data_IF_107755834160
#
_entry.id   IF_107755834160
#
_cell.length_a   1.000
_cell.length_b   1.000
_cell.length_c   1.000
_cell.angle_alpha   90.00
_cell.angle_beta   90.00
_cell.angle_gamma   90.00
#
_symmetry.space_group_name_H-M   'P 1'
#
loop_
_entity.id
_entity.type
_entity.pdbx_description
1 polymer ?
#
# COMPACT_ATOMS: atom_id res chain seq x y z
N UNK A 1 48.31 76.99 -64.62
CA UNK A 1 47.07 76.78 -64.04
C UNK A 1 46.47 74.86 -63.98
N UNK A 2 46.93 74.43 -63.06
CA UNK A 2 46.30 73.01 -62.69
C UNK A 2 44.92 73.11 -62.26
N UNK A 3 43.52 72.63 -62.79
CA UNK A 3 42.69 71.80 -62.45
C UNK A 3 42.14 71.13 -62.90
N UNK A 4 41.93 69.99 -61.65
CA UNK A 4 41.40 68.88 -61.41
C UNK A 4 40.46 68.27 -62.62
N UNK A 5 40.74 66.75 -62.95
CA UNK A 5 39.78 66.28 -63.42
C UNK A 5 38.56 64.98 -62.14
N UNK A 6 37.68 65.53 -62.15
CA UNK A 6 36.41 64.96 -61.34
C UNK A 6 36.73 63.02 -61.97
N UNK A 7 36.96 62.23 -61.53
CA UNK A 7 36.63 61.06 -61.71
C UNK A 7 35.04 61.02 -60.77
N UNK A 8 34.40 59.83 -61.47
CA UNK A 8 32.79 59.92 -61.40
C UNK A 8 31.71 59.73 -60.78
N UNK A 9 31.02 59.52 -61.21
CA UNK A 9 29.43 59.20 -60.56
C UNK A 9 29.51 57.59 -60.54
N UNK A 10 30.21 56.23 -59.81
CA UNK A 10 29.97 55.21 -59.07
C UNK A 10 29.31 54.73 -58.41
N UNK A 11 28.68 55.81 -57.69
CA UNK A 11 27.51 55.43 -56.44
C UNK A 11 26.31 55.04 -57.19
N UNK A 12 25.83 55.62 -58.34
CA UNK A 12 24.36 55.04 -58.45
C UNK A 12 24.29 54.05 -59.32
N UNK A 13 25.46 53.16 -59.70
CA UNK A 13 24.99 51.73 -60.52
C UNK A 13 25.36 51.19 -59.49
N UNK A 14 25.99 51.50 -58.47
CA UNK A 14 26.46 50.65 -57.42
C UNK A 14 24.96 50.15 -56.88
N UNK A 15 23.92 51.19 -56.18
CA UNK A 15 23.18 51.21 -55.60
C UNK A 15 21.43 50.22 -56.62
N UNK A 16 21.60 50.37 -57.48
CA UNK A 16 20.88 49.55 -58.77
C UNK A 16 21.18 47.78 -58.67
N UNK A 17 22.03 47.69 -59.12
CA UNK A 17 22.76 46.39 -58.70
C UNK A 17 22.70 46.08 -57.20
N UNK A 18 22.75 46.41 -56.25
CA UNK A 18 22.49 46.25 -55.09
C UNK A 18 20.78 45.99 -54.79
N UNK A 19 19.69 46.73 -55.32
CA UNK A 19 18.73 47.30 -55.38
C UNK A 19 18.18 45.21 -56.13
N UNK A 20 18.73 45.16 -56.79
CA UNK A 20 18.30 43.75 -57.92
C UNK A 20 19.03 42.54 -57.32
N UNK A 21 20.27 42.70 -56.56
CA UNK A 21 20.75 41.57 -55.88
C UNK A 21 19.34 41.33 -54.38
N UNK A 22 19.23 42.33 -53.60
CA UNK A 22 17.95 42.47 -52.59
C UNK A 22 16.93 42.27 -53.60
N UNK A 23 16.20 42.20 -54.51
CA UNK A 23 15.04 41.58 -54.75
C UNK A 23 15.11 40.14 -55.35
N UNK A 24 16.31 39.45 -55.33
CA UNK A 24 16.71 38.13 -56.00
C UNK A 24 17.21 37.58 -54.57
N UNK A 25 17.03 37.89 -53.67
CA UNK A 25 17.20 37.08 -52.29
C UNK A 25 16.06 37.34 -52.30
N UNK A 26 15.43 38.03 -51.99
CA UNK A 26 14.00 38.26 -51.09
C UNK A 26 13.05 37.08 -52.42
N UNK A 27 12.91 37.47 -53.70
CA UNK A 27 12.58 36.41 -54.15
C UNK A 27 12.54 34.35 -54.21
N UNK A 28 13.93 34.18 -53.66
CA UNK A 28 14.52 33.37 -53.40
C UNK A 28 13.87 32.78 -52.12
N UNK A 29 13.86 33.61 -51.25
CA UNK A 29 13.46 33.61 -49.77
C UNK A 29 11.93 33.08 -50.14
N UNK A 30 11.52 34.17 -50.72
CA UNK A 30 10.28 33.86 -50.85
C UNK A 30 9.59 32.63 -51.32
N UNK A 31 10.20 32.40 -52.47
CA UNK A 31 10.09 30.68 -53.19
C UNK A 31 10.47 29.89 -52.18
N UNK A 32 11.57 29.82 -51.74
CA UNK A 32 11.58 28.89 -50.38
C UNK A 32 10.93 28.53 -49.52
N UNK A 33 10.23 29.77 -49.11
CA UNK A 33 8.64 30.03 -48.11
C UNK A 33 7.81 29.32 -48.27
N UNK A 34 7.41 29.31 -50.25
CA UNK A 34 5.92 28.56 -50.72
C UNK A 34 6.10 27.20 -50.84
N UNK A 35 7.69 26.25 -50.76
CA UNK A 35 8.14 25.10 -50.59
C UNK A 35 8.05 24.19 -49.36
N UNK A 36 8.71 25.23 -48.12
CA UNK A 36 8.42 24.67 -47.02
C UNK A 36 7.00 24.83 -46.44
N UNK A 37 5.86 25.52 -47.01
CA UNK A 37 4.80 25.88 -45.86
C UNK A 37 3.97 24.30 -45.96
N UNK A 38 3.86 23.61 -47.46
CA UNK A 38 3.11 22.85 -47.37
C UNK A 38 4.29 21.82 -46.38
N UNK A 39 4.94 21.36 -46.34
CA UNK A 39 5.92 20.25 -45.36
C UNK A 39 5.87 20.64 -44.00
N UNK A 40 5.95 21.65 -43.53
CA UNK A 40 5.62 22.52 -42.07
C UNK A 40 4.26 21.77 -42.10
N UNK A 41 3.30 22.19 -42.80
CA UNK A 41 1.68 22.14 -42.60
C UNK A 41 1.42 20.47 -42.07
N UNK A 42 2.22 19.68 -42.83
CA UNK A 42 1.99 18.23 -43.16
C UNK A 42 2.73 17.63 -42.15
N UNK A 43 3.96 17.90 -41.49
CA UNK A 43 4.69 17.72 -40.26
C UNK A 43 3.71 17.89 -38.90
N UNK A 44 3.36 19.01 -39.00
CA UNK A 44 2.19 19.24 -37.89
C UNK A 44 1.05 18.98 -37.80
N UNK A 45 0.22 18.41 -39.15
CA UNK A 45 -0.80 17.55 -39.18
C UNK A 45 -0.27 15.99 -38.82
N UNK A 46 1.14 15.59 -38.85
CA UNK A 46 1.72 14.48 -38.97
C UNK A 46 1.53 13.98 -37.20
N UNK A 47 1.82 15.22 -36.47
CA UNK A 47 2.51 15.23 -35.12
C UNK A 47 1.09 15.66 -34.25
N UNK A 48 0.38 16.20 -34.40
CA UNK A 48 -0.77 16.49 -33.79
C UNK A 48 -2.21 15.00 -33.69
N UNK A 49 -1.85 14.07 -35.23
CA UNK A 49 -2.60 12.57 -35.57
C UNK A 49 -1.73 12.07 -34.12
N UNK A 50 -0.42 11.87 -34.43
CA UNK A 50 0.10 10.91 -34.00
C UNK A 50 -0.07 10.98 -32.36
N UNK A 51 0.14 12.45 -31.52
CA UNK A 51 -0.99 13.07 -30.51
C UNK A 51 -2.20 12.41 -29.90
N UNK A 52 -2.72 12.75 -31.04
CA UNK A 52 -4.55 12.19 -30.82
C UNK A 52 -4.46 11.06 -30.75
N UNK A 53 -3.58 10.30 -31.19
CA UNK A 53 -3.61 8.39 -31.56
C UNK A 53 -3.11 7.93 -30.34
N UNK A 54 -2.13 8.60 -29.74
CA UNK A 54 -1.71 8.60 -28.32
C UNK A 54 -2.91 8.78 -27.13
N UNK A 55 -3.52 9.52 -27.23
CA UNK A 55 -4.33 9.65 -26.67
C UNK A 55 -5.69 9.12 -26.11
N UNK A 56 -5.72 8.88 -27.37
CA UNK A 56 -7.65 7.52 -27.81
C UNK A 56 -6.87 6.35 -27.47
N UNK A 57 -5.68 5.68 -27.58
CA UNK A 57 -5.44 4.24 -27.11
C UNK A 57 -4.95 4.95 -25.38
N UNK A 58 -4.35 5.79 -24.64
CA UNK A 58 -4.27 5.75 -23.54
C UNK A 58 -5.94 5.93 -22.81
N UNK A 59 -6.72 6.49 -23.55
CA UNK A 59 -8.08 6.28 -22.79
C UNK A 59 -9.07 5.26 -22.96
N UNK A 60 -8.44 4.55 -24.20
CA UNK A 60 -8.73 2.64 -23.76
C UNK A 60 -8.23 2.00 -22.63
N UNK A 61 -6.90 2.50 -22.22
CA UNK A 61 -6.33 1.73 -20.93
C UNK A 61 -6.85 2.25 -19.93
N UNK A 62 -7.44 3.98 -19.28
CA UNK A 62 -7.74 4.06 -18.48
C UNK A 62 -9.90 3.46 -18.55
N UNK A 63 -10.31 3.23 -19.46
CA UNK A 63 -11.45 2.83 -19.40
C UNK A 63 -11.45 1.32 -18.77
N UNK A 64 -10.29 0.51 -19.76
CA UNK A 64 -10.24 -1.07 -18.94
C UNK A 64 -9.57 -0.80 -17.53
N UNK A 65 -9.04 -0.22 -17.24
CA UNK A 65 -8.44 0.00 -15.50
C UNK A 65 -10.12 0.56 -14.81
N UNK A 66 -10.70 1.12 -15.34
CA UNK A 66 -12.41 1.72 -14.52
C UNK A 66 -13.20 0.58 -14.80
N UNK A 67 -12.95 -0.22 -15.56
CA UNK A 67 -13.94 -2.00 -15.81
C UNK A 67 -13.43 -2.65 -14.83
N UNK A 68 -11.88 -3.02 -14.58
CA UNK A 68 -11.42 -3.59 -14.00
C UNK A 68 -11.44 -3.54 -12.37
N UNK A 69 -11.73 -2.28 -11.96
CA UNK A 69 -11.99 -1.83 -10.52
C UNK A 69 -13.42 -2.16 -10.42
N UNK A 70 -14.27 -1.59 -11.40
CA UNK A 70 -15.46 -1.77 -11.29
C UNK A 70 -16.22 -3.72 -10.58
N UNK A 71 -15.11 -4.32 -11.49
CA UNK A 71 -15.47 -5.65 -11.25
C UNK A 71 -15.22 -6.11 -10.13
N UNK A 72 -13.81 -5.91 -9.98
CA UNK A 72 -13.39 -6.26 -8.67
C UNK A 72 -14.20 -5.94 -7.54
N UNK A 73 -14.17 -4.63 -7.35
CA UNK A 73 -15.16 -4.24 -6.58
C UNK A 73 -16.12 -2.90 -6.73
N UNK A 74 -16.91 -3.90 -7.21
CA UNK A 74 -18.40 -3.03 -7.37
C UNK A 74 -18.62 -1.84 -6.66
N UNK A 75 -19.10 -0.55 -6.72
CA UNK A 75 -19.32 0.29 -5.73
C UNK A 75 -20.71 0.36 -5.01
N UNK A 76 -21.51 -0.60 -5.26
CA UNK A 76 -22.42 -0.75 -4.49
C UNK A 76 -22.21 -1.96 -3.63
N UNK A 77 -21.05 -2.51 -3.50
CA UNK A 77 -20.88 -3.70 -2.38
C UNK A 77 -21.53 -4.74 -3.09
N UNK A 78 -20.98 -5.41 -4.55
CA UNK A 78 -21.53 -6.70 -4.65
C UNK A 78 -20.24 -7.57 -4.52
N UNK A 79 -20.20 -8.74 -4.69
CA UNK A 79 -19.17 -9.87 -4.39
C UNK A 79 -18.86 -9.41 -5.91
N UNK A 80 -16.97 -9.42 -5.81
CA UNK A 80 -16.06 -9.34 -6.88
C UNK A 80 -16.54 -9.87 -8.03
N UNK A 81 -16.48 -10.07 -9.38
CA UNK A 81 -16.47 -10.50 -10.47
C UNK A 81 -15.08 -10.75 -11.24
N UNK A 82 -14.65 -12.16 -11.36
CA UNK A 82 -13.93 -12.31 -11.93
C UNK A 82 -13.94 -11.89 -13.44
N UNK A 83 -12.81 -11.05 -13.65
CA UNK A 83 -12.74 -10.14 -14.87
C UNK A 83 -12.79 -11.28 -16.19
N UNK A 84 -12.38 -12.46 -16.45
CA UNK A 84 -12.46 -13.06 -17.80
C UNK A 84 -13.30 -14.03 -17.32
N UNK A 85 -14.25 -14.29 -15.99
CA UNK A 85 -15.44 -15.05 -16.27
C UNK A 85 -16.12 -15.23 -17.63
N UNK A 86 -17.07 -16.00 -17.39
CA UNK A 86 -17.98 -16.42 -18.86
C UNK A 86 -19.00 -15.65 -18.54
N UNK A 87 -19.45 -14.90 -19.47
CA UNK A 87 -20.45 -13.55 -19.06
C UNK A 87 -20.05 -12.20 -18.08
N UNK A 88 -18.87 -12.06 -17.70
CA UNK A 88 -18.21 -11.14 -17.05
C UNK A 88 -17.45 -10.06 -18.30
N UNK A 89 -16.79 -10.93 -18.81
CA UNK A 89 -15.63 -10.22 -19.69
C UNK A 89 -16.59 -9.18 -21.07
N UNK A 90 -16.75 -7.99 -21.13
CA UNK A 90 -17.59 -7.47 -21.96
C UNK A 90 -17.08 -7.89 -23.55
N UNK A 91 -18.42 -8.28 -24.39
CA UNK A 91 -18.13 -7.95 -26.04
C UNK A 91 -17.29 -7.07 -26.42
N UNK A 92 -16.74 -7.33 -28.14
CA UNK A 92 -15.90 -6.65 -28.26
C UNK A 92 -16.48 -5.10 -28.49
N UNK A 93 -17.55 -5.18 -29.24
CA UNK A 93 -18.96 -3.77 -29.19
C UNK A 93 -18.25 -3.21 -27.87
N UNK A 94 -18.53 -3.58 -26.80
CA UNK A 94 -18.64 -3.07 -25.14
C UNK A 94 -17.40 -2.12 -24.99
N UNK A 95 -16.26 -2.84 -25.77
CA UNK A 95 -14.61 -2.59 -25.45
C UNK A 95 -14.17 -1.73 -26.39
N UNK A 96 -15.06 -1.48 -27.36
CA UNK A 96 -14.51 0.01 -28.50
C UNK A 96 -16.07 0.70 -28.41
N UNK A 97 -14.77 2.09 -28.29
CA UNK A 97 -15.51 3.44 -27.91
C UNK A 97 -15.30 4.56 -29.32
N UNK A 98 -16.52 4.74 -29.37
CA UNK A 98 -15.92 5.94 -30.96
C UNK A 98 -16.20 7.31 -29.98
N UNK A 99 -14.68 7.94 -30.18
CA UNK A 99 -14.33 9.10 -29.44
C UNK A 99 -15.20 10.55 -30.61
N UNK A 100 -15.40 10.38 -31.61
CA UNK A 100 -15.85 11.41 -32.90
C UNK A 100 -14.59 11.82 -33.93
N UNK A 101 -14.64 12.12 -34.33
CA UNK A 101 -13.68 12.46 -35.96
C UNK A 101 -13.08 11.42 -36.60
N UNK A 102 -13.80 10.22 -36.60
CA UNK A 102 -13.29 9.36 -37.40
C UNK A 102 -12.48 8.21 -36.22
N UNK A 103 -12.41 9.08 -34.81
CA UNK A 103 -11.23 7.98 -33.73
C UNK A 103 -12.08 7.11 -32.84
N UNK A 104 -11.44 5.76 -33.04
CA UNK A 104 -12.09 4.98 -31.91
C UNK A 104 -10.77 4.49 -30.95
N UNK A 105 -10.96 3.62 -30.14
CA UNK A 105 -10.49 2.76 -29.57
C UNK A 105 -11.24 1.34 -28.98
N UNK A 106 -10.44 0.42 -29.29
CA UNK A 106 -10.57 -1.35 -28.83
C UNK A 106 -9.46 -1.46 -27.62
N UNK A 107 -10.03 -1.76 -26.48
CA UNK A 107 -9.36 -2.25 -25.87
C UNK A 107 -9.27 -3.71 -24.97
N UNK A 108 -8.77 -4.64 -25.11
CA UNK A 108 -8.05 -5.65 -24.63
C UNK A 108 -7.30 -6.16 -23.76
N UNK A 109 -7.84 -7.63 -22.89
CA UNK A 109 -7.41 -7.83 -21.55
C UNK A 109 -6.38 -9.68 -21.86
N UNK A 110 -5.37 -9.23 -21.74
CA UNK A 110 -4.65 -10.66 -21.65
C UNK A 110 -4.07 -11.22 -20.26
N UNK A 111 -4.39 -12.43 -19.49
CA UNK A 111 -3.89 -12.38 -18.10
C UNK A 111 -3.15 -13.02 -18.03
N UNK A 112 -1.95 -12.85 -17.19
CA UNK A 112 -0.95 -13.38 -16.85
C UNK A 112 -1.00 -15.54 -16.67
N UNK A 113 0.51 -16.01 -16.82
CA UNK A 113 0.06 -17.50 -17.01
C UNK A 113 -0.50 -18.30 -15.64
N UNK A 114 -0.26 -17.07 -14.39
CA UNK A 114 -0.62 -17.59 -13.14
C UNK A 114 -2.04 -16.91 -12.72
N UNK A 115 -2.50 -16.03 -13.84
CA UNK A 115 -4.15 -15.08 -13.33
C UNK A 115 -5.42 -16.19 -14.13
N UNK A 116 -6.37 -16.15 -13.24
CA UNK A 116 -7.78 -16.84 -14.20
C UNK A 116 -7.55 -15.62 -15.59
N UNK A 117 -8.02 -16.97 -16.53
CA UNK A 117 -7.91 -18.24 -16.99
C UNK A 117 -7.12 -19.48 -16.29
N UNK A 118 -5.61 -18.54 -16.66
CA UNK A 118 -4.51 -20.09 -16.77
C UNK A 118 -4.64 -20.34 -15.75
N UNK A 119 -4.44 -19.29 -14.16
CA UNK A 119 -3.69 -19.91 -13.20
C UNK A 119 -4.94 -19.67 -11.90
N UNK A 120 -4.56 -20.11 -10.79
CA UNK A 120 -5.64 -19.88 -9.86
C UNK A 120 -4.90 -18.95 -8.51
N UNK A 121 -3.72 -17.70 -8.90
CA UNK A 121 -3.12 -17.04 -8.39
C UNK A 121 -4.32 -16.28 -7.86
N UNK A 122 -4.40 -15.64 -5.97
CA UNK A 122 -5.57 -14.70 -5.96
C UNK A 122 -4.93 -13.22 -6.13
N UNK A 123 -3.72 -12.94 -6.59
CA UNK A 123 -3.42 -11.70 -7.01
C UNK A 123 -3.58 -11.95 -8.35
N UNK A 124 -4.23 -11.36 -9.17
CA UNK A 124 -4.69 -11.11 -10.36
C UNK A 124 -3.13 -9.69 -11.37
N UNK A 125 -2.67 -10.40 -12.36
CA UNK A 125 -1.82 -9.53 -13.37
C UNK A 125 -3.05 -9.57 -14.93
N UNK A 126 -2.86 -8.80 -15.35
CA UNK A 126 -3.52 -8.78 -16.70
C UNK A 126 -2.84 -7.71 -17.30
N UNK A 127 -2.30 -7.97 -18.92
CA UNK A 127 -2.20 -6.44 -19.97
C UNK A 127 -2.90 -6.40 -20.44
N UNK A 128 -3.29 -4.98 -20.59
CA UNK A 128 -4.36 -3.92 -20.99
C UNK A 128 -3.55 -3.53 -22.47
N UNK A 129 -4.32 -4.78 -23.87
CA UNK A 129 -3.91 -3.88 -24.88
C UNK A 129 -5.28 -3.05 -25.40
N UNK A 130 -4.65 -1.66 -25.66
CA UNK A 130 -5.39 -0.78 -26.34
C UNK A 130 -4.71 -0.53 -27.50
N UNK A 131 -5.95 -0.48 -28.60
CA UNK A 131 -5.80 0.07 -30.55
C UNK A 131 -6.65 1.29 -30.43
N UNK A 132 -5.94 2.18 -31.12
CA UNK A 132 -6.45 3.51 -31.41
C UNK A 132 -6.84 3.41 -32.73
N UNK A 133 -7.80 3.51 -33.68
CA UNK A 133 -8.40 3.21 -34.49
C UNK A 133 -8.14 4.80 -35.06
N UNK A 134 -8.26 4.80 -36.91
CA UNK A 134 -8.79 5.97 -37.07
C UNK A 134 -9.83 5.81 -38.72
N UNK A 135 -10.70 5.88 -38.89
CA UNK A 135 -11.62 5.83 -39.76
C UNK A 135 -11.25 3.82 -40.21
N UNK A 136 -11.35 3.22 -38.93
CA UNK A 136 -11.24 1.86 -38.76
C UNK A 136 -10.39 1.03 -39.29
N UNK A 137 -8.72 2.00 -39.43
CA UNK A 137 -7.74 1.44 -39.60
C UNK A 137 -6.96 1.49 -38.27
N UNK A 138 -6.24 0.43 -37.62
CA UNK A 138 -5.32 0.43 -36.72
C UNK A 138 -4.36 1.59 -37.01
N UNK A 139 -4.18 2.40 -36.23
CA UNK A 139 -3.20 3.79 -36.29
C UNK A 139 -1.98 3.49 -34.89
N UNK A 140 -2.22 3.17 -34.25
CA UNK A 140 -1.64 3.01 -32.72
C UNK A 140 -2.06 1.49 -31.40
N UNK A 141 -1.07 1.23 -30.99
CA UNK A 141 -1.31 0.66 -29.69
C UNK A 141 -0.66 0.74 -28.74
N UNK A 142 -1.36 0.88 -27.57
CA UNK A 142 -0.67 0.82 -26.23
C UNK A 142 -1.04 0.18 -25.44
N UNK A 143 0.18 -0.20 -24.19
CA UNK A 143 0.38 -1.53 -23.49
C UNK A 143 0.11 -0.89 -22.06
N UNK A 144 -0.41 -1.94 -21.19
CA UNK A 144 -0.40 -1.45 -19.64
C UNK A 144 -0.25 -2.69 -19.27
N UNK A 145 0.53 -2.92 -18.31
CA UNK A 145 0.91 -3.68 -17.13
C UNK A 145 0.28 -3.42 -15.83
N UNK A 146 -0.78 -4.31 -15.35
CA UNK A 146 -1.54 -4.23 -14.49
C UNK A 146 -1.68 -5.16 -13.21
N UNK A 147 -0.88 -5.07 -12.08
CA UNK A 147 -1.41 -5.69 -11.31
C UNK A 147 -2.36 -5.65 -10.04
N UNK A 148 -3.39 -6.40 -9.87
CA UNK A 148 -3.97 -6.14 -8.74
C UNK A 148 -3.26 -6.09 -7.30
N UNK A 149 -3.89 -4.67 -7.09
CA UNK A 149 -3.16 -4.21 -5.81
C UNK A 149 -3.17 -4.82 -4.61
N UNK A 150 -2.11 -5.16 -3.41
CA UNK A 150 -2.21 -6.09 -2.11
C UNK A 150 -2.52 -4.99 -1.25
N UNK A 151 -3.57 -5.01 -0.28
CA UNK A 151 -3.48 -4.52 0.60
C UNK A 151 -3.13 -4.59 1.99
N UNK A 152 -1.60 -5.38 1.66
CA UNK A 152 -0.29 -5.73 2.33
C UNK A 152 0.57 -4.37 2.31
N UNK A 153 0.22 -3.48 1.62
CA UNK A 153 1.19 -2.41 1.03
C UNK A 153 1.03 -1.47 1.64
N UNK A 154 -0.38 -1.45 2.41
CA UNK A 154 -0.97 -0.27 3.73
C UNK A 154 -0.26 -1.08 5.12
N UNK A 155 0.46 0.10 5.64
CA UNK A 155 0.80 0.57 7.15
C UNK A 155 -0.44 0.34 8.03
N UNK A 156 -1.71 1.43 7.51
CA UNK A 156 -2.79 0.82 7.98
C UNK A 156 -3.78 0.87 7.37
N UNK A 157 -5.25 0.32 6.74
CA UNK A 157 -6.01 0.74 6.32
C UNK A 157 -7.26 0.74 7.53
N UNK A 158 -8.44 1.62 7.47
CA UNK A 158 -9.44 1.72 8.05
C UNK A 158 -10.89 1.88 7.11
N UNK A 159 -11.50 0.69 7.26
CA UNK A 159 -13.30 1.01 6.46
C UNK A 159 -13.50 1.75 7.56
N UNK A 160 -13.85 2.01 8.75
CA UNK A 160 -14.67 3.40 8.99
C UNK A 160 -14.12 3.65 10.49
N UNK A 161 -14.04 4.93 10.69
CA UNK A 161 -13.84 5.87 11.23
C UNK A 161 -14.55 6.03 12.61
N UNK A 162 -14.50 5.48 13.97
CA UNK A 162 -15.84 6.02 14.94
C UNK A 162 -15.71 7.28 14.89
N UNK A 163 -16.66 7.97 15.59
CA UNK A 163 -16.76 9.28 15.81
C UNK A 163 -16.09 9.60 17.01
N UNK A 164 -15.56 8.91 17.98
CA UNK A 164 -15.03 9.28 19.41
C UNK A 164 -13.65 8.68 19.10
N UNK A 165 -12.90 8.21 17.82
CA UNK A 165 -11.63 7.84 17.95
C UNK A 165 -10.83 8.53 17.11
N UNK A 166 -9.51 8.82 17.92
CA UNK A 166 -8.69 9.62 17.42
C UNK A 166 -7.28 9.35 17.50
N UNK A 167 -6.25 9.46 16.36
CA UNK A 167 -5.22 8.57 16.25
C UNK A 167 -4.17 9.83 16.51
N UNK A 168 -3.18 9.44 18.18
CA UNK A 168 -2.30 10.06 18.78
C UNK A 168 -1.24 10.03 17.98
N UNK A 169 -0.37 11.77 17.38
CA UNK A 169 0.74 11.68 16.84
C UNK A 169 1.47 12.31 17.88
N UNK A 170 2.74 11.60 18.47
CA UNK A 170 3.74 11.77 18.91
C UNK A 170 5.01 12.17 18.86
N UNK A 171 5.83 12.86 19.06
CA UNK A 171 7.23 13.08 19.16
C UNK A 171 7.96 11.31 18.97
N UNK A 172 7.69 10.44 19.49
CA UNK A 172 7.87 9.32 19.91
C UNK A 172 7.57 8.60 19.03
N UNK A 173 6.87 9.00 18.31
CA UNK A 173 5.64 8.04 16.97
C UNK A 173 6.52 7.27 16.16
N UNK A 174 6.50 5.54 15.80
CA UNK A 174 7.29 5.40 14.89
C UNK A 174 6.94 6.06 13.25
N UNK A 175 7.66 5.98 12.71
CA UNK A 175 7.08 6.06 11.56
C UNK A 175 6.36 4.96 10.72
N UNK A 176 4.96 5.18 9.91
CA UNK A 176 4.42 4.42 9.24
C UNK A 176 4.93 3.79 8.41
N UNK A 177 5.30 2.35 8.28
CA UNK A 177 6.51 1.72 7.03
C UNK A 177 5.51 1.43 5.41
N UNK A 178 4.33 2.30 5.51
CA UNK A 178 3.64 1.91 4.05
C UNK A 178 2.46 3.06 4.19
N UNK A 179 1.62 3.26 3.19
CA UNK A 179 0.73 4.27 3.44
C UNK A 179 -0.62 3.42 4.29
N UNK A 180 -0.71 5.00 4.59
CA UNK A 180 -2.19 4.93 5.87
C UNK A 180 -3.58 5.28 5.38
N UNK A 181 -4.63 4.76 4.87
CA UNK A 181 -5.61 5.55 4.38
C UNK A 181 -6.96 4.80 5.43
N UNK A 182 -8.06 5.75 5.79
CA UNK A 182 -9.20 5.35 5.97
C UNK A 182 -10.48 6.02 5.13
N UNK A 183 -11.25 5.55 5.18
CA UNK A 183 -12.73 5.17 3.69
C UNK A 183 -13.75 5.97 4.47
N UNK A 184 -13.16 6.96 5.90
CA UNK A 184 -14.08 7.96 6.49
C UNK A 184 -13.14 9.22 7.10
N UNK A 185 -13.89 9.76 7.75
CA UNK A 185 -13.09 11.18 7.98
C UNK A 185 -11.99 11.18 9.37
N UNK A 186 -11.20 11.19 8.63
CA UNK A 186 -9.50 10.87 9.89
C UNK A 186 -9.50 11.14 10.34
N UNK A 187 -9.49 11.42 12.01
CA UNK A 187 -9.18 12.37 13.04
C UNK A 187 -8.13 11.87 13.94
N UNK A 188 -6.82 13.29 13.74
CA UNK A 188 -5.97 13.03 14.42
C UNK A 188 -6.05 14.15 15.78
N UNK A 189 -4.81 13.45 16.71
CA UNK A 189 -4.58 13.85 17.43
C UNK A 189 -3.34 14.39 18.00
N UNK A 190 -2.76 15.45 18.33
CA UNK A 190 -1.49 16.64 18.20
C UNK A 190 -1.18 16.47 19.81
N UNK A 191 -0.95 15.33 21.50
CA UNK A 191 -1.15 16.10 22.07
C UNK A 191 0.37 17.02 22.92
N UNK A 192 1.00 16.66 22.38
CA UNK A 192 2.00 17.71 22.65
C UNK A 192 2.36 19.03 21.94
N UNK A 193 1.46 19.16 21.11
CA UNK A 193 1.38 20.42 20.24
C UNK A 193 2.81 21.07 19.49
N UNK A 194 2.91 22.00 20.32
CA UNK A 194 4.33 22.25 19.17
C UNK A 194 5.72 21.71 19.96
N UNK A 195 5.47 20.66 20.99
CA UNK A 195 7.07 19.97 21.29
C UNK A 195 7.01 18.58 19.36
N UNK A 196 5.72 18.31 19.58
CA UNK A 196 5.42 17.49 18.41
C UNK A 196 5.90 17.86 17.30
N UNK A 197 5.56 19.24 16.88
CA UNK A 197 6.43 20.05 15.81
C UNK A 197 7.46 20.33 15.51
N UNK A 198 8.27 20.93 16.78
CA UNK A 198 9.53 21.30 16.77
C UNK A 198 10.24 19.98 17.24
N UNK A 199 10.09 18.92 17.26
CA UNK A 199 10.80 17.84 17.39
C UNK A 199 11.56 17.57 16.23
N UNK A 200 12.62 16.55 16.41
CA UNK A 200 13.45 16.34 15.64
C UNK A 200 13.32 14.90 15.25
N UNK A 201 13.01 14.46 13.91
CA UNK A 201 12.37 13.22 13.54
C UNK A 201 12.12 12.66 12.00
N UNK A 202 11.81 11.49 11.67
CA UNK A 202 11.78 11.21 10.21
C UNK A 202 9.96 11.72 10.11
N UNK A 203 9.27 12.24 9.23
CA UNK A 203 8.13 12.26 9.06
C UNK A 203 7.15 11.24 9.43
N UNK A 204 6.37 11.03 10.01
CA UNK A 204 5.38 10.23 10.54
C UNK A 204 4.82 9.14 9.90
N UNK A 205 4.20 9.97 8.57
CA UNK A 205 3.51 8.79 7.63
C UNK A 205 4.74 9.69 6.21
N UNK A 206 5.59 8.54 6.50
CA UNK A 206 6.42 8.05 5.14
C UNK A 206 6.23 7.93 3.91
N UNK A 207 5.07 7.46 3.59
CA UNK A 207 3.85 6.81 2.22
C UNK A 207 2.93 7.99 2.09
N UNK A 208 2.58 8.70 2.74
CA UNK A 208 1.08 9.64 2.96
C UNK A 208 0.17 9.00 3.83
N UNK A 209 -0.92 10.09 4.40
CA UNK A 209 -2.61 9.78 4.39
C UNK A 209 -3.65 10.01 3.59
N UNK A 210 -4.09 9.55 3.48
CA UNK A 210 -5.76 9.70 2.65
C UNK A 210 -6.70 9.27 3.25
N UNK A 211 -7.59 9.85 2.98
CA UNK A 211 -9.26 9.40 3.80
C UNK A 211 -9.89 10.04 2.76
N UNK A 212 -10.88 9.40 2.66
CA UNK A 212 -12.52 9.20 1.84
C UNK A 212 -12.80 10.31 2.34
N UNK A 213 -13.61 10.62 3.55
CA UNK A 213 -14.15 11.53 4.07
C UNK A 213 -13.08 13.03 4.28
N UNK A 214 -13.82 14.01 4.14
CA UNK A 214 -13.17 15.09 4.11
C UNK A 214 -14.18 15.70 5.72
N UNK A 215 -13.19 16.58 6.46
CA UNK A 215 -13.88 17.56 7.71
C UNK A 215 -13.79 19.19 7.14
N UNK A 216 -15.34 19.35 7.05
CA UNK A 216 -15.64 20.87 6.48
C UNK A 216 -14.36 22.27 7.37
N UNK A 217 -14.23 21.83 8.65
CA UNK A 217 -13.90 23.51 9.28
C UNK A 217 -11.89 22.83 9.48
N UNK A 218 -11.38 21.88 7.71
CA UNK A 218 -10.20 22.04 8.26
C UNK A 218 -9.71 22.45 6.79
N UNK A 219 -8.32 23.09 6.53
CA UNK A 219 -7.46 23.11 5.63
C UNK A 219 -6.80 21.96 4.46
N UNK A 220 -7.08 21.12 4.71
CA UNK A 220 -6.81 19.47 4.45
C UNK A 220 -7.57 18.69 4.67
N UNK A 221 -8.85 18.79 4.95
CA UNK A 221 -9.91 18.05 5.14
C UNK A 221 -9.82 17.05 6.19
N UNK A 222 -9.15 17.27 7.45
CA UNK A 222 -8.48 16.18 8.30
C UNK A 222 -8.66 16.79 9.43
N UNK A 223 -9.57 15.88 10.60
CA UNK A 223 -10.33 16.41 12.18
C UNK A 223 -8.61 16.34 12.58
N UNK A 224 -8.42 17.56 13.76
CA UNK A 224 -7.35 17.63 14.74
C UNK A 224 -7.85 18.08 15.61
N UNK A 225 -8.26 16.60 17.08
CA UNK A 225 -9.07 17.48 18.13
C UNK A 225 -8.41 18.11 19.22
N UNK A 226 -8.92 19.09 19.84
CA UNK A 226 -8.86 20.43 20.38
C UNK A 226 -7.76 21.25 19.46
N UNK A 227 -7.67 21.27 18.31
CA UNK A 227 -7.38 21.87 17.00
C UNK A 227 -8.24 22.61 16.38
N UNK A 228 -9.14 22.13 15.73
CA UNK A 228 -10.34 22.21 14.87
C UNK A 228 -11.60 21.35 14.65
N UNK A 229 -11.15 20.55 15.74
CA UNK A 229 -12.34 19.58 16.28
C UNK A 229 -12.49 19.45 17.48
N UNK A 230 -13.57 19.90 18.29
CA UNK A 230 -13.68 19.68 19.84
C UNK A 230 -12.23 21.13 20.30
N UNK A 231 -12.18 22.02 19.48
CA UNK A 231 -11.22 23.00 20.22
C UNK A 231 -10.79 24.10 18.76
N UNK A 232 -9.98 25.19 19.42
CA UNK A 232 -9.73 25.82 18.72
C UNK A 232 -8.15 26.48 18.30
N UNK A 233 -7.45 25.06 19.16
CA UNK A 233 -5.80 25.60 19.58
C UNK A 233 -4.82 25.52 18.03
N UNK A 234 -4.37 26.53 17.82
CA UNK A 234 -3.63 26.83 16.65
C UNK A 234 -2.23 25.71 16.62
N UNK A 235 -1.56 25.07 18.05
CA UNK A 235 -0.67 24.02 17.87
C UNK A 235 -1.20 22.83 17.65
N UNK A 236 -2.04 22.65 18.05
CA UNK A 236 -2.74 21.19 17.94
C UNK A 236 -2.89 20.81 16.17
N UNK A 237 -2.55 21.53 15.50
CA UNK A 237 -2.95 21.22 13.70
C UNK A 237 -1.95 21.93 12.82
N UNK A 238 -1.51 21.44 11.59
CA UNK A 238 -0.58 21.66 10.73
C UNK A 238 -0.79 23.29 10.28
N UNK A 239 -1.73 23.67 10.49
CA UNK A 239 -2.34 25.04 9.33
C UNK A 239 -2.52 26.15 10.83
N UNK A 240 -2.67 27.62 10.42
CA UNK A 240 -3.43 28.41 11.07
C UNK A 240 -3.82 29.17 10.18
N UNK A 241 -4.26 30.29 10.58
CA UNK A 241 -4.99 31.25 10.21
C UNK A 241 -4.87 32.20 9.10
N UNK A 242 -3.27 31.88 8.96
CA UNK A 242 -2.75 32.57 7.82
C UNK A 242 -2.22 31.65 6.63
N UNK A 243 -2.61 30.47 6.84
CA UNK A 243 -2.59 29.02 5.40
C UNK A 243 -2.17 27.46 6.47
N UNK A 244 -1.80 27.18 5.80
CA UNK A 244 -0.65 25.68 5.86
C UNK A 244 0.51 26.09 6.21
N UNK A 245 1.00 25.30 7.77
CA UNK A 245 2.40 25.74 7.89
C UNK A 245 3.53 24.70 7.36
N UNK A 246 4.25 24.61 6.16
CA UNK A 246 5.20 23.77 5.21
C UNK A 246 5.90 23.09 6.73
N UNK A 247 6.38 23.49 7.47
CA UNK A 247 7.52 22.89 8.75
C UNK A 247 6.43 21.44 9.64
N UNK A 248 5.12 22.01 9.60
CA UNK A 248 4.23 20.68 10.23
C UNK A 248 4.29 19.96 9.41
N UNK A 249 3.82 20.33 8.37
CA UNK A 249 3.37 18.96 7.14
C UNK A 249 4.61 18.06 7.38
N UNK A 250 6.04 18.77 7.15
CA UNK A 250 6.71 18.04 6.49
C UNK A 250 7.58 17.14 7.60
N UNK A 251 6.94 17.44 8.94
CA UNK A 251 6.54 16.48 10.64
C UNK A 251 5.71 15.88 10.28
N UNK A 252 4.61 15.61 9.57
CA UNK A 252 3.79 14.67 9.37
C UNK A 252 3.59 13.56 8.00
N UNK A 253 4.66 14.03 7.26
CA UNK A 253 4.53 13.30 6.20
C UNK A 253 5.34 13.72 4.92
N UNK A 254 5.96 12.59 4.37
CA UNK A 254 7.58 12.99 3.68
C UNK A 254 7.49 13.63 2.37
N UNK A 255 5.68 13.90 1.93
CA UNK A 255 5.65 14.54 0.84
C UNK A 255 5.02 15.88 1.20
N UNK A 256 5.02 16.24 2.26
CA UNK A 256 4.79 17.17 3.17
C UNK A 256 2.90 17.70 2.63
N UNK A 257 2.36 18.53 2.63
CA UNK A 257 1.17 18.89 2.79
C UNK A 257 0.38 17.88 1.25
N UNK A 258 1.11 17.88 0.10
CA UNK A 258 0.65 16.93 -1.37
C UNK A 258 0.40 15.35 -0.57
N UNK A 259 1.22 15.02 0.57
CA UNK A 259 1.00 13.67 1.01
C UNK A 259 -0.29 13.65 1.88
N UNK A 260 -0.94 14.73 2.20
CA UNK A 260 -1.93 14.29 3.51
C UNK A 260 -3.27 14.48 2.41
N UNK A 261 -3.80 14.17 1.99
CA UNK A 261 -4.82 13.58 1.25
C UNK A 261 -6.34 13.30 1.83
N UNK A 262 -7.70 14.41 1.87
CA UNK A 262 -8.68 13.94 2.17
C UNK A 262 -9.48 13.64 0.89
N UNK A 263 -10.75 13.21 1.04
CA UNK A 263 -11.28 13.25 -0.11
C UNK A 263 -11.01 12.33 -1.57
N UNK A 264 -10.05 11.44 -1.27
CA UNK A 264 -9.36 10.23 -1.74
C UNK A 264 -10.58 9.20 -2.07
N UNK A 265 -10.38 8.34 -3.84
CA UNK A 265 -11.41 7.30 -3.95
C UNK A 265 -11.15 6.30 -2.21
N UNK A 266 -12.34 5.57 -1.97
CA UNK A 266 -12.73 4.66 -1.25
C UNK A 266 -11.85 3.08 -1.74
N UNK A 267 -10.85 3.22 -0.63
CA UNK A 267 -9.92 1.53 -0.83
C UNK A 267 -11.11 0.65 -0.32
N UNK A 268 -11.32 -0.23 -1.40
CA UNK A 268 -12.24 -1.27 -1.31
C UNK A 268 -11.88 -2.38 -0.56
N UNK A 269 -12.73 -2.68 0.46
CA UNK A 269 -12.15 -4.10 1.27
C UNK A 269 -12.92 -4.92 0.81
N UNK A 270 -12.38 -6.25 1.28
CA UNK A 270 -13.14 -7.31 0.96
C UNK A 270 -14.88 -8.03 1.66
N UNK A 271 -15.24 -7.91 1.25
CA UNK A 271 -16.74 -7.98 1.89
C UNK A 271 -16.75 -9.10 3.10
N UNK A 272 -15.87 -10.10 3.09
CA UNK A 272 -15.92 -10.79 3.95
C UNK A 272 -14.23 -10.91 4.27
N UNK A 273 -13.84 -11.49 5.25
CA UNK A 273 -12.09 -12.28 5.26
C UNK A 273 -11.87 -13.61 5.54
N UNK A 274 -13.49 -14.00 4.89
CA UNK A 274 -13.32 -15.72 4.36
C UNK A 274 -12.19 -16.38 3.77
N UNK A 275 -12.05 -15.82 2.49
CA UNK A 275 -10.61 -16.13 1.87
C UNK A 275 -9.28 -16.21 2.87
N UNK A 276 -8.90 -14.75 3.70
CA UNK A 276 -8.04 -15.05 4.51
C UNK A 276 -8.40 -16.06 6.08
N UNK A 277 -9.43 -15.80 6.38
CA UNK A 277 -9.12 -17.20 7.21
C UNK A 277 -9.37 -18.43 6.92
N UNK A 278 -9.70 -18.81 5.80
CA UNK A 278 -9.42 -20.13 5.13
C UNK A 278 -8.34 -20.04 4.27
N UNK A 279 -7.46 -19.08 4.49
CA UNK A 279 -5.75 -19.65 3.89
C UNK A 279 -5.10 -19.46 5.14
N UNK A 280 -5.68 -19.01 6.15
CA UNK A 280 -4.79 -18.75 7.87
C UNK A 280 -5.37 -20.44 8.24
N UNK A 281 -6.71 -21.07 8.13
CA UNK A 281 -7.05 -22.38 8.56
C UNK A 281 -6.77 -23.35 7.36
N UNK A 282 -6.37 -23.05 6.47
CA UNK A 282 -6.14 -24.09 5.30
C UNK A 282 -7.28 -24.46 4.79
N UNK A 283 -7.46 -24.15 3.19
CA UNK A 283 -8.34 -23.96 2.21
C UNK A 283 -8.75 -25.82 2.47
N UNK A 284 -9.89 -26.19 2.40
CA UNK A 284 -10.51 -26.90 1.81
C UNK A 284 -9.96 -27.97 3.68
N UNK A 285 -9.53 -27.50 4.45
CA UNK A 285 -9.02 -28.58 5.41
C UNK A 285 -9.83 -29.41 6.22
N UNK A 286 -9.62 -30.66 6.38
CA UNK A 286 -10.55 -31.82 6.88
C UNK A 286 -10.88 -31.56 8.00
N UNK A 287 -9.98 -30.40 8.90
CA UNK A 287 -10.46 -29.94 10.25
C UNK A 287 -11.33 -28.91 10.63
N UNK A 288 -12.42 -28.77 11.03
CA UNK A 288 -13.38 -28.11 11.29
C UNK A 288 -12.94 -26.53 11.70
N UNK A 289 -13.09 -25.61 11.37
CA UNK A 289 -12.94 -24.18 12.31
C UNK A 289 -13.43 -24.42 14.03
N UNK A 290 -12.25 -24.09 14.81
CA UNK A 290 -12.73 -24.19 16.13
C UNK A 290 -13.61 -23.15 16.25
N UNK A 291 -14.64 -23.64 17.58
CA UNK A 291 -15.19 -23.01 17.83
C UNK A 291 -15.66 -22.82 19.25
N UNK A 292 -14.08 -22.84 20.07
CA UNK A 292 -13.92 -22.27 21.49
C UNK A 292 -13.01 -21.18 21.11
N UNK A 293 -12.91 -20.27 22.29
CA UNK A 293 -11.96 -19.47 21.86
C UNK A 293 -10.90 -19.57 22.23
N UNK A 294 -9.54 -19.75 21.39
CA UNK A 294 -8.03 -20.16 21.14
C UNK A 294 -6.98 -19.51 20.46
N UNK A 295 -5.82 -19.60 20.61
CA UNK A 295 -5.14 -19.73 19.38
C UNK A 295 -4.97 -20.86 18.92
N UNK A 296 -5.04 -21.01 17.82
CA UNK A 296 -5.19 -22.40 16.96
C UNK A 296 -4.33 -22.28 15.32
N UNK A 297 -3.55 -23.48 14.88
CA UNK A 297 -2.61 -23.78 14.13
C UNK A 297 -3.45 -24.87 13.44
N UNK A 298 -3.43 -25.18 12.36
CA UNK A 298 -4.02 -26.25 11.62
C UNK A 298 -2.62 -26.71 10.59
N UNK A 299 -2.79 -27.77 10.64
CA UNK A 299 -1.67 -29.04 9.87
C UNK A 299 -2.47 -29.66 8.77
N UNK A 300 -2.33 -29.28 7.81
CA UNK A 300 -2.90 -30.01 6.67
C UNK A 300 -2.19 -30.95 5.73
N UNK A 301 -1.76 -32.27 5.48
CA UNK A 301 -0.92 -32.92 5.07
C UNK A 301 0.56 -32.49 5.26
N UNK A 302 0.67 -32.45 6.66
CA UNK A 302 2.00 -32.30 7.17
C UNK A 302 2.26 -30.95 6.75
N UNK A 303 1.78 -30.12 6.34
CA UNK A 303 2.48 -28.13 6.57
C UNK A 303 1.36 -28.18 7.07
N UNK A 304 2.08 -26.77 8.24
CA UNK A 304 1.27 -25.73 8.86
C UNK A 304 0.70 -24.69 8.27
N UNK A 305 -0.19 -24.64 8.24
CA UNK A 305 -1.06 -23.42 7.48
C UNK A 305 -0.69 -22.01 8.43
N UNK A 306 -1.47 -21.11 8.43
CA UNK A 306 -1.52 -20.01 9.50
C UNK A 306 -2.02 -20.27 10.71
N UNK A 307 -2.36 -18.62 11.20
CA UNK A 307 -2.50 -18.92 13.20
C UNK A 307 -3.82 -18.38 12.58
N UNK A 308 -5.08 -19.46 13.38
CA UNK A 308 -6.47 -19.09 13.66
C UNK A 308 -6.61 -18.49 15.18
N UNK A 309 -7.27 -17.56 15.30
CA UNK A 309 -7.91 -16.77 16.69
C UNK A 309 -9.30 -16.46 16.96
N UNK A 310 -9.88 -17.16 17.61
CA UNK A 310 -10.85 -17.31 17.94
C UNK A 310 -11.13 -16.26 19.43
N UNK A 311 -11.75 -15.39 19.01
CA UNK A 311 -11.64 -14.51 20.60
C UNK A 311 -10.76 -13.08 20.24
N UNK A 312 -11.04 -12.46 21.61
CA UNK A 312 -10.11 -10.82 21.28
C UNK A 312 -8.44 -11.59 21.53
N UNK A 313 -7.55 -10.55 21.76
CA UNK A 313 -6.11 -10.25 22.15
C UNK A 313 -5.65 -9.38 22.90
N UNK A 314 -5.63 -9.61 23.66
CA UNK A 314 -4.62 -8.59 24.48
C UNK A 314 -3.24 -7.74 24.31
N UNK A 315 -2.65 -8.74 23.81
CA UNK A 315 -0.88 -8.59 23.26
C UNK A 315 -0.78 -9.66 22.02
N UNK A 316 -0.21 -9.18 21.20
CA UNK A 316 0.20 -9.27 19.77
C UNK A 316 1.77 -9.36 19.44
N UNK A 317 2.20 -10.35 19.36
CA UNK A 317 4.30 -9.53 19.24
C UNK A 317 4.03 -10.27 17.78
N UNK A 318 4.29 -9.57 17.04
CA UNK A 318 5.25 -10.01 15.12
C UNK A 318 6.61 -10.28 15.65
N UNK A 319 7.37 -11.67 15.59
CA UNK A 319 8.91 -11.64 15.77
C UNK A 319 9.23 -12.80 14.92
N UNK A 320 10.14 -12.62 14.28
CA UNK A 320 11.78 -13.49 13.38
C UNK A 320 12.80 -13.88 14.60
N UNK A 321 12.74 -15.26 14.57
CA UNK A 321 13.22 -16.01 15.95
C UNK A 321 15.38 -15.50 15.52
N UNK A 322 15.62 -14.66 16.50
CA UNK A 322 17.45 -14.59 16.40
C UNK A 322 17.73 -14.98 17.77
N UNK A 323 19.06 -14.80 17.83
CA UNK A 323 19.69 -15.53 18.50
C UNK A 323 19.70 -15.50 19.99
N UNK A 324 19.23 -16.56 20.77
CA UNK A 324 19.07 -16.20 22.34
C UNK A 324 19.74 -15.75 23.30
N UNK A 325 19.35 -14.73 23.65
CA UNK A 325 20.29 -14.10 25.37
C UNK A 325 21.10 -15.10 25.86
N UNK A 326 22.59 -14.79 26.03
CA UNK A 326 23.45 -15.46 26.82
C UNK A 326 23.34 -14.16 27.93
N UNK A 327 23.45 -14.66 29.00
CA UNK A 327 24.00 -15.64 29.84
C UNK A 327 23.52 -15.51 31.21
N UNK A 328 23.63 -16.29 32.14
CA UNK A 328 23.92 -16.43 33.39
C UNK A 328 24.56 -15.45 34.74
N UNK A 329 24.15 -15.58 35.41
CA UNK A 329 24.56 -14.64 36.95
C UNK A 329 24.58 -16.01 38.04
N UNK A 330 25.46 -16.37 38.37
CA UNK A 330 26.39 -17.23 39.12
C UNK A 330 25.13 -17.01 40.58
N UNK A 331 24.96 -18.28 41.38
CA UNK A 331 25.32 -19.24 42.61
C UNK A 331 24.17 -18.49 43.37
N UNK A 332 23.21 -19.81 43.69
CA UNK A 332 22.03 -19.49 44.62
C UNK A 332 20.99 -20.43 44.03
N UNK A 333 19.80 -21.16 44.80
CA UNK A 333 19.46 -22.55 44.39
C UNK A 333 17.92 -21.57 43.95
N UNK A 334 17.04 -22.04 43.16
CA UNK A 334 15.65 -21.47 43.41
C UNK A 334 15.05 -21.44 44.31
N UNK A 335 14.34 -19.91 44.44
CA UNK A 335 12.96 -20.10 45.18
C UNK A 335 11.64 -19.91 43.98
N UNK A 336 10.86 -20.42 44.86
CA UNK A 336 9.26 -19.82 44.05
C UNK A 336 8.99 -18.19 44.03
N UNK A 337 8.80 -17.50 42.68
CA UNK A 337 8.55 -16.22 42.62
C UNK A 337 9.71 -15.83 42.40
N UNK A 338 9.82 -15.41 41.06
CA UNK A 338 9.97 -13.77 40.17
C UNK A 338 10.79 -14.36 39.13
N UNK A 339 10.64 -12.81 38.80
CA UNK A 339 9.88 -12.74 37.09
C UNK A 339 10.70 -13.23 35.63
N UNK A 340 10.63 -13.70 34.76
CA UNK A 340 11.05 -14.18 33.69
C UNK A 340 11.81 -12.75 33.01
N UNK A 341 12.91 -12.01 32.88
CA UNK A 341 13.36 -11.26 31.81
C UNK A 341 13.25 -11.37 30.46
N UNK A 342 12.16 -10.53 29.94
CA UNK A 342 12.10 -10.32 28.80
C UNK A 342 13.25 -9.38 27.82
N UNK A 343 14.32 -9.63 27.44
CA UNK A 343 14.99 -9.17 26.87
C UNK A 343 15.42 -8.98 25.55
N UNK A 344 15.53 -7.38 24.91
CA UNK A 344 15.04 -7.12 23.10
C UNK A 344 15.73 -8.26 22.21
N UNK A 345 14.44 -9.18 22.29
CA UNK A 345 14.48 -9.85 20.53
C UNK A 345 12.83 -10.56 20.67
N UNK A 346 12.58 -10.88 19.62
CA UNK A 346 11.04 -10.95 19.13
C UNK A 346 10.13 -12.64 19.42
N UNK A 347 9.25 -12.30 20.47
CA UNK A 347 8.50 -13.23 20.38
C UNK A 347 7.44 -13.38 20.65
N UNK A 348 6.35 -14.07 19.46
CA UNK A 348 4.72 -13.92 19.41
C UNK A 348 4.04 -14.37 20.70
N UNK A 349 4.13 -13.28 21.70
CA UNK A 349 3.31 -13.42 23.07
C UNK A 349 1.61 -12.97 21.65
N UNK A 350 0.40 -14.50 22.42
CA UNK A 350 -1.57 -14.21 21.90
C UNK A 350 -1.60 -13.94 23.31
N UNK A 351 -2.02 -13.12 23.90
CA UNK A 351 -2.69 -13.00 25.45
C UNK A 351 -4.25 -12.70 25.29
N UNK A 352 -4.83 -13.90 25.22
CA UNK A 352 -6.03 -13.81 25.24
C UNK A 352 -7.17 -13.57 26.21
N UNK A 353 -7.89 -12.83 26.80
CA UNK A 353 -8.72 -12.34 27.95
C UNK A 353 -9.92 -13.65 28.23
N UNK A 354 -9.95 -14.31 29.02
CA UNK A 354 -10.57 -14.32 30.21
C UNK A 354 -11.88 -13.72 30.35
N UNK A 355 -13.21 -13.90 29.51
CA UNK A 355 -14.23 -12.95 29.91
C UNK A 355 -14.25 -11.50 30.98
N UNK A 356 -14.21 -10.29 29.71
CA UNK A 356 -14.83 -9.16 30.08
C UNK A 356 -14.54 -8.69 31.76
N UNK A 357 -14.09 -7.06 31.62
CA UNK A 357 -13.96 -6.34 32.41
C UNK A 357 -12.83 -6.41 33.77
N UNK A 358 -12.28 -4.95 33.69
CA UNK A 358 -11.48 -4.15 34.86
C UNK A 358 -10.84 -5.10 35.75
N UNK A 359 -9.19 -4.79 35.29
CA UNK A 359 -8.27 -5.36 36.44
C UNK A 359 -8.06 -6.65 36.77
N UNK A 360 -6.64 -6.62 36.41
CA UNK A 360 -5.31 -7.29 36.74
C UNK A 360 -5.68 -8.52 37.59
N UNK A 361 -5.16 -9.82 35.89
CA UNK A 361 -4.46 -10.86 36.34
C UNK A 361 -5.49 -12.33 35.88
N UNK A 362 -5.49 -13.04 34.77
CA UNK A 362 -5.00 -14.00 34.87
C UNK A 362 -4.97 -14.41 32.89
N UNK A 363 -3.95 -14.05 32.90
CA UNK A 363 -3.79 -14.09 31.22
C UNK A 363 -3.39 -15.38 30.82
N UNK A 364 -4.16 -16.11 30.04
CA UNK A 364 -3.86 -17.37 29.54
C UNK A 364 -3.14 -16.92 27.70
N UNK A 365 -1.86 -17.02 28.34
CA UNK A 365 -0.95 -16.54 27.38
C UNK A 365 0.14 -17.68 26.22
N UNK A 366 -0.62 -17.31 24.81
CA UNK A 366 -0.20 -18.77 23.96
C UNK A 366 0.90 -17.81 23.36
N UNK A 367 2.37 -18.54 23.08
CA UNK A 367 3.22 -18.19 22.37
C UNK A 367 3.94 -18.66 21.25
N UNK A 368 4.01 -18.23 19.85
CA UNK A 368 3.90 -19.09 18.63
C UNK A 368 5.35 -18.35 17.66
N UNK A 369 6.31 -19.00 18.14
CA UNK A 369 7.73 -18.30 17.03
C UNK A 369 7.77 -19.40 15.79
N UNK A 370 8.29 -19.03 14.79
CA UNK A 370 8.61 -19.36 13.23
C UNK A 370 10.27 -19.56 13.70
N UNK A 371 10.63 -20.26 13.58
CA UNK A 371 12.45 -20.59 13.64
C UNK A 371 13.14 -20.50 12.36
N UNK A 372 13.45 -19.01 11.62
CA UNK A 372 14.22 -19.10 10.77
C UNK A 372 15.43 -18.69 10.41
N UNK A 373 16.20 -17.84 11.68
CA UNK A 373 17.33 -17.86 11.30
C UNK A 373 18.13 -18.52 12.60
N UNK A 374 17.88 -18.79 13.91
CA UNK A 374 18.76 -19.64 14.82
C UNK A 374 17.62 -20.45 15.62
N UNK A 375 18.15 -21.29 15.69
CA UNK A 375 17.58 -22.40 16.45
C UNK A 375 17.30 -22.02 18.03
N UNK A 376 16.20 -23.02 18.52
CA UNK A 376 16.09 -22.23 20.30
C UNK A 376 16.38 -23.79 21.15
N UNK A 377 17.14 -23.48 22.21
CA UNK A 377 17.28 -24.71 22.91
C UNK A 377 16.48 -24.54 24.17
N UNK A 378 15.51 -25.55 24.21
CA UNK A 378 14.92 -25.78 25.70
C UNK A 378 15.39 -26.48 26.92
N UNK A 379 15.26 -26.23 28.03
CA UNK A 379 16.03 -26.68 28.79
C UNK A 379 15.57 -28.14 29.67
N UNK A 380 16.50 -28.47 30.54
CA UNK A 380 15.90 -30.24 30.63
C UNK A 380 14.69 -29.71 31.74
N UNK A 381 13.92 -30.28 31.95
CA UNK A 381 12.57 -30.29 32.78
C UNK A 381 11.08 -29.55 32.15
N UNK A 382 11.78 -29.07 30.87
CA UNK A 382 10.96 -28.38 30.29
C UNK A 382 9.87 -29.49 29.50
N UNK A 383 8.38 -29.13 29.41
CA UNK A 383 7.63 -30.47 28.50
C UNK A 383 7.50 -29.75 27.45
N UNK A 384 7.79 -31.03 26.50
CA UNK A 384 7.78 -31.03 24.99
C UNK A 384 7.00 -31.92 24.26
N UNK A 385 5.96 -31.43 23.36
CA UNK A 385 4.76 -32.86 23.04
C UNK A 385 4.33 -33.51 24.03
N UNK A 386 4.24 -33.12 24.53
CA UNK A 386 3.75 -33.66 26.27
C UNK A 386 4.55 -34.96 26.68
N UNK A 387 6.06 -34.86 26.62
CA UNK A 387 7.12 -35.61 27.28
C UNK A 387 8.17 -34.66 27.77
N UNK A 388 8.05 -34.90 29.23
CA UNK A 388 9.29 -34.26 30.18
C UNK A 388 10.54 -34.12 29.32
N UNK A 389 11.23 -33.76 29.40
CA UNK A 389 12.66 -33.19 28.94
C UNK A 389 14.04 -33.77 29.62
N UNK A 390 14.26 -35.09 29.79
CA UNK A 390 15.48 -35.57 30.72
C UNK A 390 16.95 -34.41 30.16
N UNK A 391 17.16 -33.86 29.39
CA UNK A 391 18.26 -33.02 28.60
C UNK A 391 17.48 -31.91 28.26
N UNK A 392 19.12 -30.62 28.21
CA UNK A 392 18.36 -29.60 26.74
C UNK A 392 18.05 -29.94 25.76
N UNK A 393 17.35 -29.75 24.98
CA UNK A 393 16.82 -30.12 23.28
C UNK A 393 16.72 -29.01 22.73
N UNK A 394 17.75 -29.21 21.57
CA UNK A 394 17.61 -27.46 20.33
C UNK A 394 16.59 -28.22 19.78
N UNK A 395 15.78 -27.22 19.04
CA UNK A 395 14.94 -27.17 18.15
C UNK A 395 15.55 -26.61 17.60
N UNK A 396 15.26 -27.06 15.73
CA UNK A 396 15.74 -26.65 14.29
C UNK A 396 15.18 -25.63 14.09
N UNK A 397 16.11 -24.54 12.84
CA UNK A 397 15.57 -23.86 12.32
C UNK A 397 14.61 -24.47 11.62
N UNK A 398 13.65 -23.80 10.96
CA UNK A 398 12.73 -24.36 9.43
C UNK A 398 11.34 -24.58 10.58
N UNK A 399 11.35 -24.74 11.92
CA UNK A 399 10.28 -25.34 12.75
C UNK A 399 9.62 -23.93 13.41
N UNK A 400 8.32 -24.36 13.75
CA UNK A 400 7.39 -23.40 14.43
C UNK A 400 7.35 -24.42 15.92
N UNK A 401 7.67 -23.47 17.04
CA UNK A 401 7.51 -23.75 18.52
C UNK A 401 6.56 -22.98 19.27
N UNK A 402 5.21 -23.79 19.74
CA UNK A 402 4.26 -22.76 20.52
C UNK A 402 4.19 -23.32 21.70
N UNK A 403 4.78 -21.88 22.54
CA UNK A 403 4.62 -21.97 24.09
C UNK A 403 2.79 -21.98 24.60
N UNK A 404 2.44 -23.12 25.07
CA UNK A 404 0.79 -23.28 26.07
C UNK A 404 1.21 -22.38 26.86
N UNK A 405 -0.42 -21.69 27.31
CA UNK A 405 -0.56 -21.48 28.51
C UNK A 405 -0.28 -21.93 29.69
N UNK A 406 -0.41 -23.58 29.61
CA UNK A 406 -0.19 -24.21 30.88
C UNK A 406 1.72 -24.16 31.46
N UNK A 407 2.14 -23.30 30.18
CA UNK A 407 4.07 -23.56 30.14
C UNK A 407 4.52 -24.30 29.40
N UNK A 408 3.47 -25.79 28.72
CA UNK A 408 4.11 -26.85 27.91
C UNK A 408 4.45 -26.15 26.70
N UNK A 409 5.69 -26.93 25.36
CA UNK A 409 5.63 -26.31 24.76
C UNK A 409 4.92 -27.83 23.46
N UNK A 410 5.10 -27.09 22.52
CA UNK A 410 5.03 -28.19 21.49
C UNK A 410 5.58 -27.74 20.14
N UNK A 411 6.32 -28.45 19.00
CA UNK A 411 6.93 -27.91 18.23
C UNK A 411 6.52 -29.20 16.82
N UNK A 412 6.44 -27.76 15.67
CA UNK A 412 6.04 -28.33 14.37
C UNK A 412 8.01 -28.01 13.61
N UNK A 413 7.54 -29.05 12.72
CA UNK A 413 8.79 -29.57 11.69
C UNK A 413 8.70 -28.70 10.38
N UNK A 414 7.42 -27.49 9.96
CA UNK A 414 7.34 -27.11 9.31
C UNK A 414 6.95 -25.24 9.42
N UNK A 415 7.32 -24.30 8.73
CA UNK A 415 6.57 -23.00 9.18
C UNK A 415 5.43 -22.74 8.69
N UNK A 416 5.01 -21.54 9.65
CA UNK A 416 4.00 -20.88 8.82
C UNK A 416 2.99 -20.47 7.85
N UNK A 417 2.97 -20.44 7.19
CA UNK A 417 1.92 -19.79 5.50
C UNK A 417 2.20 -18.36 5.92
N UNK A 418 2.50 -17.95 7.02
CA UNK A 418 2.44 -16.60 7.34
C UNK A 418 1.33 -15.82 7.50
N UNK A 419 0.19 -16.35 7.41
CA UNK A 419 -1.22 -15.84 7.78
C UNK A 419 -2.05 -15.66 9.13
N UNK A 420 -2.49 -15.06 9.73
CA UNK A 420 -2.32 -14.56 11.22
C UNK A 420 -4.26 -14.06 10.72
N UNK A 421 -5.25 -14.88 11.52
CA UNK A 421 -6.76 -14.59 11.17
C UNK A 421 -7.26 -14.05 12.98
N UNK A 422 -7.83 -13.68 12.98
CA UNK A 422 -8.29 -13.27 13.91
C UNK A 422 -9.96 -12.44 14.28
N UNK A 423 -10.77 -13.46 15.28
CA UNK A 423 -12.43 -12.67 15.18
C UNK A 423 -12.76 -12.06 16.30
N UNK A 424 -11.91 -11.51 17.29
CA UNK A 424 -11.99 -10.94 18.01
C UNK A 424 -10.99 -9.61 17.57
N UNK A 425 -10.60 -8.55 18.96
CA UNK A 425 -9.74 -7.21 18.67
C UNK A 425 -8.74 -7.84 19.25
N UNK A 426 -7.68 -6.77 18.49
CA UNK A 426 -6.43 -7.51 19.04
C UNK A 426 -5.97 -5.63 19.34
N UNK A 427 -6.02 -5.77 20.97
CA UNK A 427 -5.66 -4.52 21.49
C UNK A 427 -4.52 -3.64 21.59
N UNK A 428 -3.39 -4.63 21.24
CA UNK A 428 -1.94 -4.04 20.95
C UNK A 428 -0.79 -5.23 20.43
N UNK A 429 -0.43 -4.21 19.05
CA UNK A 429 0.55 -5.56 18.12
C UNK A 429 1.33 -4.38 18.20
N UNK A 430 3.12 -5.37 18.06
CA UNK A 430 4.07 -4.63 18.13
C UNK A 430 5.27 -5.59 17.47
N UNK A 431 6.12 -5.18 17.02
CA UNK A 431 7.05 -6.15 16.24
C UNK A 431 7.93 -5.51 15.02
N UNK A 432 8.36 -6.04 14.86
CA UNK A 432 9.30 -6.11 13.49
C UNK A 432 8.74 -7.35 12.29
N UNK A 433 7.64 -6.73 11.13
CA UNK A 433 7.84 -7.77 10.21
C UNK A 433 8.44 -8.06 8.84
N UNK A 434 9.36 -8.72 9.09
CA UNK A 434 10.47 -9.04 8.38
C UNK A 434 10.29 -10.23 7.55
N UNK A 435 8.94 -10.49 6.87
CA UNK A 435 8.34 -11.58 6.22
C UNK A 435 6.89 -11.17 5.59
N UNK A 436 6.57 -12.09 5.43
CA UNK A 436 5.05 -12.49 4.06
C UNK A 436 3.89 -12.85 5.55
N UNK A 437 3.97 -12.07 5.99
CA UNK A 437 2.66 -11.74 7.43
C UNK A 437 1.78 -11.01 7.23
N UNK A 438 0.66 -11.58 6.78
CA UNK A 438 -1.06 -10.84 6.57
C UNK A 438 -1.25 -10.79 7.70
N UNK A 439 -2.06 -10.08 8.52
CA UNK A 439 -2.88 -10.21 9.74
C UNK A 439 -4.38 -9.27 9.29
N UNK A 440 -4.88 -10.41 9.16
CA UNK A 440 -6.78 -9.66 9.26
C UNK A 440 -7.45 -9.82 10.08
N UNK A 441 -7.97 -8.74 11.08
CA UNK A 441 -9.27 -9.13 12.03
C UNK A 441 -10.34 -8.52 11.87
N UNK A 442 -11.32 -8.93 12.51
CA UNK A 442 -12.77 -8.53 12.26
C UNK A 442 -13.05 -7.54 12.51
N UNK A 443 -12.90 -7.32 14.18
CA UNK A 443 -13.26 -6.48 14.82
C UNK A 443 -12.80 -4.61 14.61
N UNK A 444 -11.47 -4.80 15.19
CA UNK A 444 -10.40 -3.58 15.19
C UNK A 444 -9.06 -4.25 15.58
N UNK A 445 -8.02 -3.20 15.33
CA UNK A 445 -6.27 -3.65 15.79
C UNK A 445 -6.34 -2.43 16.22
N UNK A 446 -5.67 -2.23 17.83
CA UNK A 446 -4.83 -1.11 18.00
C UNK A 446 -3.31 -1.42 17.85
N UNK A 447 -2.30 -0.41 17.20
CA UNK A 447 -1.11 -0.44 16.88
C UNK A 447 -0.27 0.22 17.62
N UNK A 448 0.63 0.17 18.27
CA UNK A 448 1.41 1.09 19.36
C UNK A 448 3.00 1.44 18.22
#
# INVERSE_FOLDING_TARGET
>A
MKLNSKKPNSKRGSILVMSIFFMLILFITASAFIVLLPVESRAAQRSERQTSGALVADAGVTEAMSWLRFQLSPPGGGASKEPMASGVYPSQAQRTTNLGDGWSYRWELIPDSETYPNGSNPVRAYTIVSKAYRNNRAFREARAEVIQESLSKYAALYDNWPSNLVQPLRSTSAPAEGPVHVNDVMRLWIPEGNGFWNSTGDPIYTHGLTATGSYNSSQDGFAYYQGNWYGSNSSKRPYDNSGPIASRYARMADGGRDAIVAGADSVPLPQNTFDIRDAAWGFDAPNPLPSSNGVYINEVNGELQGIYIKGDVEEMELGVGGTQPSQPLSGGTFPTNDPVSYGNNSWVKIEQPGSATNSIDNNKATTVVTLDEDSVTLPPGAILNGSTLAASQTIPVGSTLMRKPDGTFESHSTELNGVVYATGDIKDLWGVNKGRRTVAVVKSISIK
#
